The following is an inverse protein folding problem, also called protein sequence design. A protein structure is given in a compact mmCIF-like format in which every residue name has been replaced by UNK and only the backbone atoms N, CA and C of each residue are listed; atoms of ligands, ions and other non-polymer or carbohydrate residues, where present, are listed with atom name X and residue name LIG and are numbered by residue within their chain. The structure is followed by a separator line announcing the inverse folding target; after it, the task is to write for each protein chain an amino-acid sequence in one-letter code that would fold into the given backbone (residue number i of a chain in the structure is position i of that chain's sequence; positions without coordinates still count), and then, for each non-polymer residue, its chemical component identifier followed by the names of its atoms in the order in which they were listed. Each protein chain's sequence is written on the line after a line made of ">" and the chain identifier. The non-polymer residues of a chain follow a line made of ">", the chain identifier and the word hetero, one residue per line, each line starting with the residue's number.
data_IF_830834233394
#
_entry.id   IF_830834233394
#
_cell.length_a   1.000
_cell.length_b   1.000
_cell.length_c   1.000
_cell.angle_alpha   90.00
_cell.angle_beta   90.00
_cell.angle_gamma   90.00
#
_symmetry.space_group_name_H-M   'P 1'
#
loop_
_entity.id
_entity.type
_entity.pdbx_description
1 polymer ?
#
# COMPACT_ATOMS: atom_id res chain seq x y z
N UNK A 1 10.03 21.40 -12.27
CA UNK A 1 9.66 19.82 -12.89
C UNK A 1 8.45 19.32 -13.36
N UNK A 2 8.22 19.47 -14.63
CA UNK A 2 7.11 19.41 -15.62
C UNK A 2 6.84 17.72 -15.33
N UNK A 3 5.48 17.44 -14.73
CA UNK A 3 5.08 16.09 -14.92
C UNK A 3 4.82 16.17 -15.79
N UNK A 4 4.89 15.40 -17.10
CA UNK A 4 4.85 15.50 -18.69
C UNK A 4 3.36 14.03 -18.83
N UNK A 5 2.14 14.33 -18.56
CA UNK A 5 0.91 13.41 -19.01
C UNK A 5 1.86 13.51 -20.39
N UNK A 6 2.33 11.93 -20.66
CA UNK A 6 2.94 11.23 -21.24
C UNK A 6 1.99 10.57 -22.19
N UNK A 7 0.71 11.10 -23.05
CA UNK A 7 -0.58 11.04 -23.60
C UNK A 7 0.39 10.25 -25.14
N UNK A 8 0.79 8.96 -25.35
CA UNK A 8 0.75 8.31 -26.29
C UNK A 8 -0.07 8.89 -27.58
N UNK A 9 0.13 9.50 -28.66
CA UNK A 9 -0.41 10.06 -29.86
C UNK A 9 -1.82 9.31 -30.53
N UNK A 10 -2.91 8.74 -29.47
CA UNK A 10 -3.43 7.88 -30.04
C UNK A 10 -5.06 8.65 -30.31
N UNK A 11 -4.72 8.82 -31.49
CA UNK A 11 -5.70 9.49 -32.03
C UNK A 11 -6.82 10.09 -31.60
N UNK A 12 -8.05 9.65 -31.94
CA UNK A 12 -9.30 10.62 -31.21
C UNK A 12 -9.92 9.35 -30.31
N UNK A 13 -8.87 8.83 -29.71
CA UNK A 13 -9.49 7.57 -28.41
C UNK A 13 -9.55 8.39 -26.88
N UNK A 14 -11.14 8.02 -26.42
CA UNK A 14 -11.37 8.53 -25.45
C UNK A 14 -10.58 7.54 -24.17
N UNK A 15 -10.30 8.98 -23.52
CA UNK A 15 -8.89 8.20 -21.98
C UNK A 15 -10.35 8.20 -20.98
N UNK A 16 -10.49 7.22 -20.00
CA UNK A 16 -11.24 7.78 -18.94
C UNK A 16 -10.02 8.06 -17.64
N UNK A 17 -10.36 8.87 -17.11
CA UNK A 17 -9.68 9.47 -15.65
C UNK A 17 -10.49 9.18 -14.43
N UNK A 18 -10.33 8.71 -13.79
CA UNK A 18 -10.92 8.02 -12.42
C UNK A 18 -10.56 9.56 -11.42
N UNK A 19 -11.93 8.73 -10.82
CA UNK A 19 -11.26 10.16 -8.93
C UNK A 19 -10.62 10.48 -8.41
N UNK A 20 -9.66 9.08 -8.61
CA UNK A 20 -8.37 9.58 -7.33
C UNK A 20 -7.13 10.16 -8.31
N UNK A 21 -7.12 10.25 -9.76
CA UNK A 21 -6.51 11.05 -10.65
C UNK A 21 -7.02 12.26 -10.44
N UNK A 22 -8.63 12.71 -10.43
CA UNK A 22 -9.36 13.84 -10.51
C UNK A 22 -8.87 14.65 -9.16
N UNK A 23 -8.87 13.94 -8.02
CA UNK A 23 -8.31 14.74 -6.36
C UNK A 23 -6.85 15.07 -6.48
N UNK A 24 -5.95 14.37 -7.08
CA UNK A 24 -4.58 14.50 -6.81
C UNK A 24 -4.26 15.78 -7.92
N UNK A 25 -4.90 15.46 -9.08
CA UNK A 25 -3.92 16.67 -9.82
C UNK A 25 -5.19 18.38 -9.34
N UNK A 26 -6.56 18.15 -9.05
CA UNK A 26 -7.45 18.81 -9.60
C UNK A 26 -7.79 19.87 -10.66
N UNK A 27 -7.36 19.56 -11.28
CA UNK A 27 -7.98 20.31 -13.04
C UNK A 27 -9.02 20.76 -13.04
N UNK A 28 -8.78 22.79 -13.50
CA UNK A 28 -10.10 22.94 -14.17
C UNK A 28 -10.21 22.45 -15.12
N UNK A 29 -11.70 21.98 -15.24
CA UNK A 29 -12.68 21.30 -16.50
C UNK A 29 -13.60 22.04 -16.91
N UNK A 30 -13.29 22.59 -18.22
CA UNK A 30 -14.65 22.77 -19.28
C UNK A 30 -15.23 21.89 -19.88
N UNK A 31 -16.53 21.79 -19.10
CA UNK A 31 -17.12 20.57 -19.92
C UNK A 31 -17.82 20.97 -20.90
N UNK A 32 -17.80 21.93 -21.35
CA UNK A 32 -18.74 22.74 -22.70
C UNK A 32 -17.44 22.50 -23.33
N UNK A 33 -16.81 23.17 -23.43
CA UNK A 33 -15.45 23.06 -24.53
C UNK A 33 -14.43 21.84 -24.60
N UNK A 34 -14.91 20.61 -23.64
CA UNK A 34 -13.82 19.77 -23.18
C UNK A 34 -12.95 20.07 -22.98
N UNK A 35 -12.10 20.73 -22.30
CA UNK A 35 -10.78 21.53 -22.33
C UNK A 35 -10.26 21.18 -20.53
N UNK A 36 -9.51 20.43 -20.38
CA UNK A 36 -8.97 20.33 -18.99
C UNK A 36 -7.30 21.38 -18.84
N UNK A 37 -7.64 22.19 -18.05
CA UNK A 37 -6.14 23.08 -17.27
C UNK A 37 -6.07 22.62 -16.42
N UNK A 38 -4.44 22.01 -16.06
CA UNK A 38 -3.54 22.17 -14.89
C UNK A 38 -2.99 23.10 -14.68
N UNK A 39 -3.59 23.98 -13.16
CA UNK A 39 -2.87 24.79 -12.64
C UNK A 39 -1.58 24.85 -12.43
N UNK A 40 -0.79 25.82 -12.24
CA UNK A 40 0.96 26.24 -12.29
C UNK A 40 1.59 25.45 -10.48
N UNK A 41 1.84 24.71 -9.79
CA UNK A 41 1.92 24.61 -8.77
C UNK A 41 2.75 25.13 -8.16
N UNK A 42 2.05 26.14 -7.36
CA UNK A 42 2.86 27.44 -6.65
C UNK A 42 3.80 27.16 -6.15
N UNK A 43 5.28 27.18 -6.15
CA UNK A 43 6.61 26.71 -5.82
C UNK A 43 6.48 27.62 -4.46
N UNK A 44 6.58 27.01 -3.30
CA UNK A 44 6.86 27.83 -2.14
C UNK A 44 8.03 28.32 -2.12
N UNK A 45 8.30 29.65 -2.36
CA UNK A 45 9.80 29.61 -2.15
C UNK A 45 10.25 29.62 -0.50
N UNK A 46 10.70 28.35 -0.53
CA UNK A 46 11.01 28.31 1.29
C UNK A 46 12.66 28.79 1.36
N UNK A 47 12.41 30.12 1.98
CA UNK A 47 13.68 30.96 1.95
C UNK A 47 14.61 29.86 2.64
N UNK A 48 15.97 28.95 1.47
CA UNK A 48 16.71 28.30 1.97
C UNK A 48 17.54 28.87 3.44
N UNK A 49 17.57 28.19 4.58
CA UNK A 49 18.36 28.49 6.11
C UNK A 49 19.95 27.92 5.23
N UNK A 50 20.34 28.85 5.44
CA UNK A 50 21.96 28.88 5.31
C UNK A 50 22.61 28.64 6.70
N UNK A 51 23.00 27.59 6.97
CA UNK A 51 23.27 27.04 8.71
C UNK A 51 24.11 26.09 8.60
N UNK A 52 24.08 25.29 9.63
CA UNK A 52 25.22 24.47 10.26
C UNK A 52 25.31 22.73 9.51
N UNK A 53 24.66 23.09 8.60
CA UNK A 53 23.89 21.61 7.37
C UNK A 53 25.19 21.28 6.64
N UNK A 54 25.52 22.88 5.81
CA UNK A 54 26.33 22.92 4.65
C UNK A 54 27.66 22.56 4.51
N UNK A 55 27.91 21.78 5.38
CA UNK A 55 29.57 21.13 5.20
C UNK A 55 29.90 19.78 5.25
N UNK A 56 28.53 18.88 5.18
CA UNK A 56 28.71 17.82 5.04
C UNK A 56 28.62 17.63 3.39
N UNK A 57 29.52 16.76 3.26
CA UNK A 57 30.18 16.47 2.02
C UNK A 57 28.64 15.84 1.10
N UNK A 58 27.91 16.24 -0.33
CA UNK A 58 26.77 15.61 -0.72
C UNK A 58 26.72 14.29 -0.67
N UNK A 59 26.39 13.66 0.42
CA UNK A 59 26.26 12.07 -0.05
C UNK A 59 24.85 12.20 -0.46
N UNK A 60 25.07 11.15 -1.88
CA UNK A 60 23.78 10.95 -2.59
C UNK A 60 22.89 10.61 -1.71
N UNK A 61 22.13 11.40 -1.54
CA UNK A 61 20.63 10.68 -0.42
C UNK A 61 19.86 10.32 -1.81
N UNK A 62 20.20 9.21 -2.19
CA UNK A 62 19.60 8.38 -3.01
C UNK A 62 17.82 8.07 -2.13
N UNK A 63 16.99 8.98 -2.79
CA UNK A 63 15.19 9.19 -2.28
C UNK A 63 14.58 7.41 -2.32
N UNK A 64 15.64 6.33 -2.55
CA UNK A 64 14.55 5.19 -1.80
C UNK A 64 14.10 5.52 -0.53
N UNK A 65 12.80 6.09 -0.89
CA UNK A 65 12.12 5.99 0.36
C UNK A 65 12.17 4.33 0.86
N UNK A 66 13.01 3.86 1.27
CA UNK A 66 12.45 2.70 2.08
C UNK A 66 10.58 2.72 2.87
N UNK A 67 10.15 2.00 2.14
CA UNK A 67 8.59 1.87 2.82
C UNK A 67 9.23 1.38 4.18
N UNK A 68 8.13 1.64 5.38
CA UNK A 68 8.26 1.54 6.72
C UNK A 68 8.65 0.00 6.83
N UNK A 69 7.77 -0.83 5.71
CA UNK A 69 8.11 -2.56 5.95
C UNK A 69 9.23 -3.05 5.67
N UNK A 70 10.11 -2.27 4.81
CA UNK A 70 11.82 -2.67 4.51
C UNK A 70 12.72 -2.31 5.52
N UNK A 71 12.27 -1.23 6.01
CA UNK A 71 13.12 -0.46 7.22
C UNK A 71 12.83 -2.02 8.26
N UNK A 72 11.48 -2.28 8.73
CA UNK A 72 11.21 -3.24 9.60
C UNK A 72 12.15 -4.78 9.20
N UNK A 73 11.95 -4.77 7.93
CA UNK A 73 12.93 -5.97 7.58
C UNK A 73 14.12 -6.41 8.02
N UNK A 74 14.88 -5.27 7.70
CA UNK A 74 16.64 -4.76 7.69
C UNK A 74 16.53 -4.81 9.22
N UNK A 75 15.92 -4.68 10.14
CA UNK A 75 16.01 -4.57 11.64
C UNK A 75 15.77 -5.70 12.11
N UNK A 76 15.10 -6.80 11.65
CA UNK A 76 15.09 -8.11 11.85
C UNK A 76 16.13 -9.07 11.79
N UNK A 77 17.39 -8.52 11.17
CA UNK A 77 18.38 -9.75 10.99
C UNK A 77 19.33 -10.00 12.07
N UNK A 78 19.46 -8.97 13.24
CA UNK A 78 20.08 -9.29 14.69
C UNK A 78 19.23 -9.21 16.04
N UNK A 79 18.25 -9.44 16.06
CA UNK A 79 17.72 -9.72 17.51
C UNK A 79 17.73 -11.88 17.55
N UNK A 80 18.46 -12.26 18.57
CA UNK A 80 18.45 -13.37 18.73
C UNK A 80 17.20 -13.93 19.27
N UNK A 81 16.19 -14.91 19.05
CA UNK A 81 14.80 -15.15 19.39
C UNK A 81 14.82 -15.06 20.67
N UNK A 82 14.52 -14.07 20.98
CA UNK A 82 13.70 -13.85 22.61
C UNK A 82 13.38 -15.44 23.47
N UNK A 83 13.37 -16.19 24.16
CA UNK A 83 12.56 -17.59 24.32
C UNK A 83 10.44 -17.06 24.62
N UNK A 84 9.72 -17.59 24.14
CA UNK A 84 8.62 -16.93 23.96
C UNK A 84 8.07 -16.36 25.52
N UNK A 85 8.26 -17.55 26.39
CA UNK A 85 7.92 -16.85 27.97
C UNK A 85 8.48 -16.02 28.45
N UNK A 86 9.60 -15.10 27.74
CA UNK A 86 10.10 -13.52 28.24
C UNK A 86 9.41 -12.83 27.08
N UNK A 87 8.70 -12.87 26.03
CA UNK A 87 7.96 -12.03 25.25
C UNK A 87 6.55 -11.94 26.01
N UNK A 88 5.70 -13.12 26.39
CA UNK A 88 4.52 -13.25 26.88
C UNK A 88 4.41 -12.41 28.53
N UNK A 89 3.49 -11.56 28.64
CA UNK A 89 3.01 -11.27 29.72
C UNK A 89 2.82 -11.53 30.92
N UNK A 90 2.66 -12.13 31.59
CA UNK A 90 2.45 -12.74 33.43
C UNK A 90 1.22 -13.55 33.36
N UNK A 91 -0.10 -12.83 32.63
CA UNK A 91 -1.39 -13.19 33.08
C UNK A 91 -1.77 -13.79 31.61
N UNK A 92 -0.66 -13.62 30.56
CA UNK A 92 -1.09 -14.18 29.38
C UNK A 92 -0.13 -15.49 29.23
N UNK A 93 0.76 -16.03 30.68
CA UNK A 93 1.47 -17.30 30.74
C UNK A 93 0.44 -18.51 30.26
N UNK A 94 -0.63 -18.55 30.82
CA UNK A 94 -2.04 -19.83 30.54
C UNK A 94 -2.51 -20.00 29.27
N UNK A 95 -1.97 -18.50 28.04
CA UNK A 95 -2.03 -19.18 27.12
C UNK A 95 -0.95 -19.36 26.13
N UNK A 96 0.24 -19.11 26.78
CA UNK A 96 1.51 -20.11 26.12
C UNK A 96 1.31 -20.93 24.94
N UNK A 97 0.30 -21.81 24.67
CA UNK A 97 0.13 -22.52 23.29
C UNK A 97 -0.54 -21.69 22.50
N UNK A 98 -1.16 -20.56 22.47
CA UNK A 98 -1.36 -19.42 21.32
C UNK A 98 -0.12 -18.87 20.63
N UNK A 99 0.68 -18.65 21.25
CA UNK A 99 1.68 -17.38 21.08
C UNK A 99 2.84 -18.95 20.40
N UNK A 100 2.58 -20.10 20.41
CA UNK A 100 3.62 -20.98 19.71
C UNK A 100 2.54 -21.22 18.32
N UNK A 101 4.15 -20.79 17.42
CA UNK A 101 4.18 -20.76 15.68
C UNK A 101 3.15 -21.97 14.83
N UNK A 102 3.36 -22.88 15.58
CA UNK A 102 2.66 -24.68 15.02
C UNK A 102 1.29 -24.37 15.66
N UNK A 103 0.82 -23.92 16.74
CA UNK A 103 -0.45 -23.65 16.95
C UNK A 103 -0.90 -22.82 16.33
N UNK A 104 -0.21 -21.54 15.79
CA UNK A 104 -1.19 -20.53 15.23
C UNK A 104 -1.32 -20.59 13.61
N UNK A 105 -0.61 -21.73 13.30
CA UNK A 105 -0.90 -22.01 11.89
C UNK A 105 -2.09 -22.74 11.73
N UNK A 106 -2.31 -23.73 12.62
CA UNK A 106 -3.27 -24.96 12.55
C UNK A 106 -4.62 -24.33 12.44
N UNK A 107 -5.66 -24.54 11.93
CA UNK A 107 -7.19 -24.23 12.42
C UNK A 107 -7.58 -24.37 13.34
N UNK A 108 -8.71 -23.84 13.69
CA UNK A 108 -9.44 -24.04 15.57
C UNK A 108 -10.11 -25.41 15.06
N UNK A 109 -10.18 -25.66 16.48
CA UNK A 109 -11.15 -26.91 16.27
C UNK A 109 -12.95 -26.79 15.59
N UNK A 110 -13.38 -27.33 15.14
CA UNK A 110 -14.89 -27.02 14.56
C UNK A 110 -15.50 -27.04 16.04
N UNK A 111 -16.50 -26.20 16.18
CA UNK A 111 -17.72 -25.73 17.00
C UNK A 111 -18.88 -25.94 16.28
N UNK A 112 -19.86 -26.19 16.90
CA UNK A 112 -21.41 -26.19 16.87
C UNK A 112 -22.45 -24.91 15.81
N UNK A 113 -21.48 -23.87 16.43
CA UNK A 113 -21.80 -22.59 15.36
C UNK A 113 -20.83 -22.67 13.84
N UNK A 114 -20.28 -23.70 13.74
CA UNK A 114 -19.53 -23.93 12.36
C UNK A 114 -20.41 -23.85 11.03
N UNK A 115 -21.49 -22.73 10.63
CA UNK A 115 -22.02 -22.76 9.35
C UNK A 115 -21.39 -23.25 8.18
N UNK A 116 -22.51 -25.18 7.95
CA UNK A 116 -22.16 -25.14 6.70
C UNK A 116 -22.57 -24.59 5.73
N UNK A 117 -21.44 -24.70 4.08
CA UNK A 117 -22.29 -23.72 3.07
C UNK A 117 -22.48 -24.83 2.19
N UNK A 118 -24.46 -25.68 2.39
CA UNK A 118 -25.12 -26.16 1.49
C UNK A 118 -24.94 -25.84 0.09
N UNK A 119 -24.18 -26.18 -0.71
CA UNK A 119 -24.57 -26.46 -2.35
C UNK A 119 -25.48 -26.71 -2.90
N UNK A 120 -26.85 -26.60 -4.01
CA UNK A 120 -27.67 -26.99 -4.25
C UNK A 120 -27.17 -28.15 -5.57
N UNK A 121 -27.57 -29.27 -5.52
CA UNK A 121 -27.02 -30.49 -6.06
C UNK A 121 -27.13 -30.45 -7.65
N UNK A 122 -25.91 -30.37 -8.54
CA UNK A 122 -25.78 -30.00 -9.89
C UNK A 122 -25.02 -28.71 -10.77
N UNK A 123 -24.55 -28.05 -9.06
CA UNK A 123 -23.67 -26.52 -8.86
C UNK A 123 -22.39 -26.77 -9.51
N UNK A 124 -21.58 -26.55 -10.75
CA UNK A 124 -20.37 -26.14 -10.88
C UNK A 124 -19.81 -25.34 -10.02
N UNK A 125 -18.20 -25.27 -10.05
CA UNK A 125 -17.67 -23.70 -8.81
C UNK A 125 -17.45 -23.15 -10.03
N UNK A 126 -17.85 -21.72 -10.43
CA UNK A 126 -18.11 -20.83 -11.36
C UNK A 126 -16.42 -19.91 -11.03
N UNK A 127 -15.32 -20.50 -12.13
CA UNK A 127 -14.56 -19.62 -12.45
C UNK A 127 -14.60 -18.93 -12.78
N UNK A 128 -14.86 -18.12 -12.25
CA UNK A 128 -14.52 -16.40 -12.73
C UNK A 128 -13.82 -15.75 -12.72
N UNK A 129 -13.04 -14.96 -13.81
CA UNK A 129 -12.20 -14.16 -13.78
C UNK A 129 -12.07 -13.41 -12.58
N UNK A 130 -11.42 -12.84 -12.02
CA UNK A 130 -11.22 -12.04 -11.06
C UNK A 130 -10.86 -10.85 -11.90
N UNK A 131 -11.48 -9.23 -11.71
CA UNK A 131 -11.12 -8.42 -12.48
C UNK A 131 -9.77 -7.63 -12.17
N UNK A 132 -9.09 -7.32 -13.49
CA UNK A 132 -7.99 -6.92 -13.58
C UNK A 132 -7.97 -5.75 -12.20
N UNK A 133 -7.21 -5.47 -11.27
CA UNK A 133 -7.03 -4.15 -10.82
C UNK A 133 -6.20 -3.51 -11.20
N UNK A 134 -5.77 -2.15 -10.98
CA UNK A 134 -4.85 -0.89 -11.16
C UNK A 134 -3.60 -1.08 -10.89
N UNK A 135 -2.18 -1.17 -11.23
CA UNK A 135 -1.29 -0.88 -10.09
C UNK A 135 -1.84 -0.18 -8.57
N UNK A 136 -2.30 1.11 -8.77
CA UNK A 136 -2.53 1.73 -7.57
C UNK A 136 -3.80 0.63 -6.65
N UNK A 137 -4.67 -0.03 -6.69
CA UNK A 137 -5.52 -0.99 -6.15
C UNK A 137 -4.94 -2.33 -6.19
N UNK A 138 -3.89 -2.94 -6.62
CA UNK A 138 -3.01 -3.89 -5.96
C UNK A 138 -2.10 -3.10 -4.64
N UNK A 139 -1.95 -1.83 -4.44
CA UNK A 139 -1.03 -1.24 -3.57
C UNK A 139 -1.71 -0.79 -2.19
N UNK A 140 -3.12 -0.54 -2.28
CA UNK A 140 -3.93 -0.75 -0.77
C UNK A 140 -3.88 -1.59 -0.30
#
# INVERSE_FOLDING_TARGET
>A
MTEDLMVSGLGGEQIILRMPWLQHYNPQIDWTNGKIEIPPRRKINIKRFRGILDQTPPEVLIRAKTLVSQTLEHSKETEEKKPIEELIPDYLMEYKRQFEKHASERFPESRPYDHTIDLKPGTETLNCKVYPLSPIEQQL
#
